data_IF_014314156474
#
_entry.id   IF_014314156474
#
_cell.length_a   1.000
_cell.length_b   1.000
_cell.length_c   1.000
_cell.angle_alpha   90.00
_cell.angle_beta   90.00
_cell.angle_gamma   90.00
#
_symmetry.space_group_name_H-M   'P 1'
#
loop_
_entity.id
_entity.type
_entity.pdbx_description
1 polymer ?
#
# COMPACT_ATOMS: atom_id res chain seq x y z
N UNK A 1 15.90 12.35 -2.08
CA UNK A 1 15.07 11.57 -2.58
C UNK A 1 13.95 11.67 -2.82
N UNK A 2 13.43 11.79 -4.22
CA UNK A 2 11.91 12.07 -4.51
C UNK A 2 11.27 10.76 -3.86
N UNK A 3 9.94 10.77 -3.56
CA UNK A 3 8.70 9.47 -3.38
C UNK A 3 7.40 10.12 -3.63
N UNK A 4 6.37 9.21 -4.27
CA UNK A 4 5.50 9.49 -4.41
C UNK A 4 4.36 8.69 -3.15
N UNK A 5 3.10 9.22 -2.67
CA UNK A 5 2.56 8.19 -2.12
C UNK A 5 1.61 7.13 -2.85
N UNK A 6 1.52 6.33 -2.98
CA UNK A 6 1.09 5.30 -3.55
C UNK A 6 -0.35 5.36 -3.77
N UNK A 7 -1.13 5.58 -2.33
CA UNK A 7 -2.43 5.50 -2.68
C UNK A 7 -2.77 6.96 -3.21
N UNK A 8 -2.24 7.95 -2.97
CA UNK A 8 -2.83 9.31 -4.15
C UNK A 8 -2.72 9.08 -5.62
N UNK A 9 -1.67 7.95 -6.12
CA UNK A 9 -1.46 7.67 -7.02
C UNK A 9 -2.89 6.23 -7.68
N UNK A 10 -2.88 5.83 -6.24
CA UNK A 10 -4.67 4.69 -6.92
C UNK A 10 -5.34 5.50 -7.03
N UNK A 11 -6.22 6.91 -6.29
CA UNK A 11 -6.62 7.85 -6.62
C UNK A 11 -6.81 8.06 -7.96
N UNK A 12 -6.51 7.64 -8.82
CA UNK A 12 -6.90 8.30 -10.32
C UNK A 12 -7.47 7.04 -10.89
N UNK A 13 -7.39 5.97 -10.57
CA UNK A 13 -7.98 4.64 -11.08
C UNK A 13 -9.85 4.94 -10.59
N UNK A 14 -10.90 4.30 -10.91
CA UNK A 14 -11.67 4.10 -10.13
C UNK A 14 -11.45 3.01 -9.20
N UNK A 15 -11.81 3.42 -8.01
CA UNK A 15 -11.58 2.49 -6.79
C UNK A 15 -13.13 1.87 -6.32
N UNK A 16 -13.92 2.62 -6.93
CA UNK A 16 -14.97 1.88 -6.16
C UNK A 16 -15.60 2.85 -4.91
N UNK A 17 -15.28 3.83 -4.85
CA UNK A 17 -15.04 4.69 -3.59
C UNK A 17 -14.21 3.95 -2.25
N UNK A 18 -13.56 2.38 -2.74
CA UNK A 18 -12.63 2.12 -1.84
C UNK A 18 -11.20 2.94 -1.29
N UNK A 19 -10.50 3.34 -0.08
CA UNK A 19 -9.39 4.11 0.17
C UNK A 19 -8.37 3.41 1.22
N UNK A 20 -8.77 2.62 1.43
CA UNK A 20 -7.62 1.65 2.24
C UNK A 20 -6.73 0.51 1.57
N UNK A 21 -5.35 0.24 1.52
CA UNK A 21 -4.81 -0.79 1.17
C UNK A 21 -4.95 -1.93 0.31
N UNK A 22 -6.04 -2.86 1.37
CA UNK A 22 -6.30 -3.98 1.12
C UNK A 22 -7.20 -4.17 0.24
N UNK A 23 -8.41 -3.29 0.35
CA UNK A 23 -9.34 -3.22 -0.91
C UNK A 23 -9.37 -2.37 -1.72
N UNK A 24 -8.59 -1.42 -2.38
CA UNK A 24 -7.66 -0.88 -3.20
C UNK A 24 -7.17 -2.07 -4.25
N UNK A 25 -6.34 -2.77 -3.37
CA UNK A 25 -5.66 -4.11 -3.88
C UNK A 25 -6.33 -5.06 -4.78
N UNK A 26 -7.06 -5.40 -3.71
CA UNK A 26 -8.22 -6.58 -3.94
C UNK A 26 -9.16 -5.97 -5.37
N UNK A 27 -9.50 -5.13 -5.72
CA UNK A 27 -10.05 -4.60 -6.18
C UNK A 27 -9.42 -4.11 -7.96
N UNK A 28 -8.58 -3.87 -7.57
CA UNK A 28 -7.47 -3.65 -8.90
C UNK A 28 -6.84 -4.68 -9.63
N UNK A 29 -5.98 -5.26 -8.20
CA UNK A 29 -4.90 -6.37 -8.81
C UNK A 29 -5.42 -7.65 -7.91
N UNK A 30 -6.07 -8.32 -7.23
CA UNK A 30 -6.47 -9.50 -6.56
C UNK A 30 -6.00 -10.58 -6.93
N UNK A 31 -4.29 -10.17 -6.44
CA UNK A 31 -3.69 -11.50 -6.36
C UNK A 31 -3.46 -12.38 -4.95
N UNK A 32 -3.49 -13.61 -4.56
CA UNK A 32 -2.85 -14.00 -3.54
C UNK A 32 -2.15 -13.45 -2.59
N UNK A 33 -2.41 -13.13 -1.50
CA UNK A 33 -1.57 -12.77 -0.54
C UNK A 33 -0.91 -13.65 0.40
N UNK A 34 0.11 -13.26 1.32
CA UNK A 34 1.01 -14.09 2.26
C UNK A 34 0.34 -13.73 3.76
N UNK A 35 -0.96 -12.67 3.76
CA UNK A 35 -1.56 -12.31 4.91
C UNK A 35 -2.29 -12.94 5.70
N UNK A 36 -2.39 -13.27 7.16
CA UNK A 36 -2.87 -14.62 7.74
C UNK A 36 -4.09 -14.09 7.88
N UNK A 37 -4.28 -12.33 8.21
CA UNK A 37 -5.91 -12.10 8.60
C UNK A 37 -6.56 -11.84 7.43
N UNK A 38 -7.99 -11.60 7.67
CA UNK A 38 -8.96 -11.50 7.25
C UNK A 38 -9.72 -10.19 7.34
N UNK A 39 -8.77 -9.80 8.40
CA UNK A 39 -9.13 -7.99 8.86
C UNK A 39 -7.81 -7.58 9.22
N UNK A 40 -7.33 -6.29 8.52
CA UNK A 40 -6.03 -5.57 9.04
C UNK A 40 -5.99 -5.33 10.87
N UNK A 41 -7.22 -5.23 11.53
CA UNK A 41 -7.16 -5.14 12.76
C UNK A 41 -7.13 -5.86 13.07
N UNK A 42 -6.68 -7.49 13.06
CA UNK A 42 -5.97 -8.66 13.71
C UNK A 42 -4.60 -8.36 13.76
N UNK A 43 -4.04 -7.58 12.91
CA UNK A 43 -2.74 -7.57 12.91
C UNK A 43 -2.20 -6.41 14.74
N UNK A 44 -3.51 -5.85 15.03
CA UNK A 44 -2.96 -5.27 16.23
C UNK A 44 -2.97 -6.41 17.18
N UNK A 45 -3.90 -7.09 17.28
CA UNK A 45 -3.61 -8.10 18.41
C UNK A 45 -3.19 -9.30 18.77
N UNK A 46 -2.53 -9.86 17.47
CA UNK A 46 -1.28 -10.08 16.68
C UNK A 46 0.50 -9.10 17.90
N UNK A 47 0.52 -8.23 17.43
CA UNK A 47 1.45 -7.16 18.19
C UNK A 47 1.19 -6.99 19.53
N UNK A 48 0.44 -7.15 19.82
CA UNK A 48 -0.22 -7.17 21.87
C UNK A 48 0.00 -8.12 22.28
N UNK A 49 -0.50 -9.39 21.02
CA UNK A 49 -0.01 -11.08 22.32
C UNK A 49 1.74 -11.23 21.90
N UNK A 50 2.22 -10.40 21.29
CA UNK A 50 3.64 -10.99 20.51
C UNK A 50 3.45 -11.83 19.52
N UNK A 51 2.70 -11.55 19.03
CA UNK A 51 2.50 -13.44 17.73
C UNK A 51 3.07 -12.44 16.81
N UNK A 52 4.74 -12.59 16.57
CA UNK A 52 5.25 -12.19 15.52
C UNK A 52 5.35 -12.81 14.38
N UNK A 53 5.10 -13.78 13.63
CA UNK A 53 4.85 -14.56 12.75
C UNK A 53 4.09 -13.99 11.93
N UNK A 54 2.56 -14.09 12.19
CA UNK A 54 1.10 -13.54 11.31
C UNK A 54 1.49 -11.92 11.00
N UNK A 55 2.21 -11.35 12.27
CA UNK A 55 2.72 -9.71 12.00
C UNK A 55 3.21 -9.41 11.23
N UNK A 56 4.34 -10.46 10.84
CA UNK A 56 5.31 -10.16 10.05
C UNK A 56 5.04 -10.10 8.03
N UNK A 57 4.30 -11.65 8.34
CA UNK A 57 3.78 -11.86 7.36
C UNK A 57 2.84 -11.31 6.38
N UNK A 58 1.64 -10.70 7.40
CA UNK A 58 0.84 -9.35 7.17
C UNK A 58 1.73 -7.97 6.79
N UNK A 59 2.97 -7.14 7.46
CA UNK A 59 3.35 -6.36 6.59
C UNK A 59 3.81 -7.02 5.64
N UNK A 60 4.56 -7.98 5.39
CA UNK A 60 5.26 -8.05 4.33
C UNK A 60 4.28 -8.18 2.94
N UNK A 61 3.07 -8.31 3.26
CA UNK A 61 1.90 -8.72 2.18
C UNK A 61 1.85 -6.81 2.07
N UNK A 62 2.03 -5.93 2.71
CA UNK A 62 1.44 -4.67 2.37
C UNK A 62 2.27 -4.39 1.47
N UNK A 63 3.64 -4.60 1.94
CA UNK A 63 5.06 -4.26 1.35
C UNK A 63 4.71 -4.52 -0.46
N UNK A 64 4.38 -6.28 -0.50
CA UNK A 64 4.26 -6.35 -1.60
C UNK A 64 3.32 -5.21 -2.56
N UNK A 65 2.00 -5.26 -2.00
CA UNK A 65 0.86 -4.99 -2.54
C UNK A 65 0.77 -3.37 -3.14
N UNK A 66 2.02 -2.59 -2.24
CA UNK A 66 1.93 -0.89 -2.21
C UNK A 66 3.01 -1.64 -3.69
N UNK A 67 3.63 -1.85 -3.71
CA UNK A 67 5.16 -2.25 -5.06
C UNK A 67 4.26 -2.52 -5.99
N UNK A 68 3.36 -3.64 -5.89
CA UNK A 68 2.19 -3.83 -7.15
C UNK A 68 1.53 -2.46 -7.40
N UNK A 69 0.75 -2.02 -6.43
CA UNK A 69 -0.24 -0.78 -7.22
C UNK A 69 1.00 0.38 -7.53
N UNK A 70 1.94 0.50 -6.84
CA UNK A 70 2.98 1.26 -7.58
C UNK A 70 3.33 1.21 -8.91
N UNK A 71 3.52 -0.28 -9.28
CA UNK A 71 4.33 -0.89 -10.86
C UNK A 71 2.47 -0.58 -11.88
N UNK A 72 1.54 -0.37 -11.25
CA UNK A 72 0.49 -0.18 -12.16
C UNK A 72 0.09 0.87 -12.33
N UNK A 73 0.29 2.01 -11.07
CA UNK A 73 0.06 3.42 -11.52
C UNK A 73 1.26 3.54 -12.59
N UNK A 74 2.46 3.06 -12.39
CA UNK A 74 3.71 3.69 -13.02
C UNK A 74 3.94 3.01 -14.54
N UNK A 75 2.69 2.21 -14.55
CA UNK A 75 2.21 2.13 -16.48
C UNK A 75 0.84 2.75 -16.62
N UNK A 76 0.28 3.53 -16.09
CA UNK A 76 -1.25 3.99 -16.58
C UNK A 76 -1.12 5.31 -15.96
N UNK A 77 -0.68 5.82 -14.98
CA UNK A 77 -0.57 7.68 -14.43
C UNK A 77 0.67 8.05 -15.02
N UNK A 78 0.05 9.45 -15.18
CA UNK A 78 1.27 9.86 -16.11
C UNK A 78 1.75 10.31 -15.07
N UNK A 79 3.15 10.57 -15.24
CA UNK A 79 4.72 10.96 -14.45
C UNK A 79 4.20 12.46 -13.63
N UNK A 80 3.42 13.58 -14.23
CA UNK A 80 3.05 14.43 -13.65
C UNK A 80 2.14 14.48 -12.48
N UNK A 81 1.33 13.63 -12.80
CA UNK A 81 0.13 13.26 -11.60
C UNK A 81 1.07 12.56 -10.56
N UNK A 82 1.84 12.09 -10.09
CA UNK A 82 2.61 11.47 -9.03
C UNK A 82 3.29 12.84 -8.43
N UNK A 83 2.21 13.28 -7.38
CA UNK A 83 2.79 14.27 -6.35
C UNK A 83 4.02 14.17 -5.85
N UNK A 84 4.95 14.29 -6.83
CA UNK A 84 6.64 13.95 -5.87
C UNK A 84 6.67 14.71 -5.08
N UNK A 85 7.18 14.42 -3.95
CA UNK A 85 7.79 15.02 -2.22
C UNK A 85 9.36 14.82 -2.76
N UNK A 86 10.02 15.49 -1.82
CA UNK A 86 10.97 15.40 -1.59
C UNK A 86 11.59 15.48 -0.24
N UNK A 87 12.67 14.38 -0.47
CA UNK A 87 12.83 13.81 1.08
C UNK A 87 14.24 14.81 1.44
N UNK A 88 14.93 15.68 0.79
CA UNK A 88 15.73 16.61 1.08
C UNK A 88 15.21 17.43 2.56
N UNK A 89 16.12 17.24 3.58
CA UNK A 89 16.37 17.84 4.41
C UNK A 89 15.60 19.44 4.29
N UNK A 90 14.91 19.96 4.61
CA UNK A 90 14.47 21.35 4.84
C UNK A 90 16.02 22.02 5.08
N UNK A 91 16.10 23.09 4.06
CA UNK A 91 16.86 23.99 3.92
C UNK A 91 16.40 25.27 5.32
N UNK A 92 17.61 25.97 6.36
CA UNK A 92 17.31 26.29 7.41
C UNK A 92 16.71 27.92 6.61
#
# INVERSE_FOLDING_TARGET
MAYADVLSVVNRFDTNDYNDLVSVYDFLIGNDSCDPFDDSSEAVDAFQSSDWLPLLLHNLADIIRTRELAALGGRYVAKSDFSMKNLAPPTK
#
